data_IF_239321366417
#
_entry.id   IF_239321366417
#
_cell.length_a   1.000
_cell.length_b   1.000
_cell.length_c   1.000
_cell.angle_alpha   90.00
_cell.angle_beta   90.00
_cell.angle_gamma   90.00
#
_symmetry.space_group_name_H-M   'P 1'
#
loop_
_entity.id
_entity.type
_entity.pdbx_description
1 polymer ?
#
# COMPACT_ATOMS: atom_id res chain seq x y z
N UNK A 1 -0.48 16.68 7.06
CA UNK A 1 -1.43 15.22 7.72
C UNK A 1 -2.89 15.94 7.62
N UNK A 2 -3.84 15.16 6.99
CA UNK A 2 -5.57 15.11 6.62
C UNK A 2 -5.91 14.49 8.54
N UNK A 3 -5.45 13.27 8.39
CA UNK A 3 -6.42 12.30 9.31
C UNK A 3 -6.42 12.65 10.41
N UNK A 4 -7.56 13.08 10.99
CA UNK A 4 -8.14 13.38 12.12
C UNK A 4 -8.91 12.20 12.64
N UNK A 5 -8.97 12.04 14.24
CA UNK A 5 -9.60 11.08 15.09
C UNK A 5 -10.67 11.79 15.76
N UNK A 6 -11.87 11.17 16.33
CA UNK A 6 -13.01 11.73 16.93
C UNK A 6 -13.31 10.71 17.89
N UNK A 7 -13.43 10.90 18.93
CA UNK A 7 -13.85 10.14 20.25
C UNK A 7 -15.11 9.40 19.18
N UNK A 8 -15.04 7.98 19.81
CA UNK A 8 -16.27 7.13 18.68
C UNK A 8 -17.95 7.65 19.38
N UNK A 9 -17.89 7.84 20.71
CA UNK A 9 -19.38 8.51 21.36
C UNK A 9 -19.86 9.99 20.71
N UNK A 10 -18.62 10.59 20.40
CA UNK A 10 -18.76 11.77 19.50
C UNK A 10 -18.71 12.17 18.02
N UNK A 11 -18.53 11.23 17.49
CA UNK A 11 -18.11 11.26 16.00
C UNK A 11 -19.36 11.82 15.09
N UNK A 12 -19.09 12.31 14.20
CA UNK A 12 -20.25 13.02 13.53
C UNK A 12 -20.88 12.27 12.22
N UNK A 13 -21.54 11.91 12.10
CA UNK A 13 -22.39 11.49 10.96
C UNK A 13 -21.92 11.95 9.85
N UNK A 14 -21.21 11.25 8.18
CA UNK A 14 -20.78 11.97 7.23
C UNK A 14 -21.94 11.58 6.57
N UNK A 15 -22.75 10.71 6.66
CA UNK A 15 -23.92 10.16 5.73
C UNK A 15 -24.59 11.24 5.03
N UNK A 16 -24.53 12.21 5.19
CA UNK A 16 -25.01 13.40 4.48
C UNK A 16 -24.35 14.41 3.85
N UNK A 17 -22.64 14.12 4.17
CA UNK A 17 -21.65 14.77 3.53
C UNK A 17 -21.33 14.59 2.24
N UNK A 18 -21.32 15.82 1.45
CA UNK A 18 -21.04 15.60 0.06
C UNK A 18 -19.83 14.96 -0.59
N UNK A 19 -18.97 14.89 0.32
CA UNK A 19 -17.73 14.05 0.36
C UNK A 19 -17.23 13.51 1.96
N UNK A 20 -17.57 12.02 1.78
CA UNK A 20 -17.36 11.52 2.80
C UNK A 20 -16.06 11.19 3.16
N UNK A 21 -14.74 11.40 4.34
CA UNK A 21 -13.53 10.77 4.21
C UNK A 21 -14.09 9.65 4.09
N UNK A 22 -12.23 8.87 4.48
CA UNK A 22 -11.97 7.54 4.56
C UNK A 22 -12.00 7.01 5.90
N UNK A 23 -12.71 5.99 6.63
CA UNK A 23 -12.63 5.53 7.67
C UNK A 23 -11.29 4.32 7.50
N UNK A 24 -9.81 4.59 8.00
CA UNK A 24 -8.98 4.19 8.02
C UNK A 24 -9.10 3.11 9.62
N UNK A 25 -10.05 2.99 10.70
CA UNK A 25 -9.78 2.16 11.51
C UNK A 25 -10.12 2.61 13.12
N UNK A 26 -10.33 2.03 13.99
CA UNK A 26 -10.78 2.30 14.99
C UNK A 26 -9.52 2.05 16.40
N UNK A 27 -9.16 2.66 17.06
CA UNK A 27 -8.19 2.83 18.20
C UNK A 27 -8.24 3.70 19.37
N UNK A 28 -8.52 3.05 20.63
CA UNK A 28 -8.85 3.64 22.18
C UNK A 28 -9.88 4.57 22.09
N UNK A 29 -10.68 3.95 21.55
CA UNK A 29 -12.19 4.60 21.34
C UNK A 29 -12.49 5.73 20.79
N UNK A 30 -11.38 5.60 19.88
CA UNK A 30 -11.70 6.58 18.58
C UNK A 30 -11.81 6.17 17.15
N UNK A 31 -12.47 6.96 16.61
CA UNK A 31 -12.57 6.56 14.93
C UNK A 31 -11.76 7.44 13.94
N UNK A 32 -11.10 7.15 13.37
CA UNK A 32 -9.49 8.02 12.31
C UNK A 32 -9.96 8.01 10.78
N UNK A 33 -10.26 9.18 10.59
CA UNK A 33 -10.69 9.30 9.35
C UNK A 33 -9.69 10.42 8.53
N UNK A 34 -9.35 9.80 7.43
CA UNK A 34 -8.77 10.50 6.43
C UNK A 34 -9.61 11.59 5.28
N UNK A 35 -8.89 12.88 5.87
CA UNK A 35 -9.97 14.10 4.36
C UNK A 35 -8.71 14.03 2.97
N UNK A 36 -9.46 13.90 1.89
CA UNK A 36 -9.15 14.93 0.80
C UNK A 36 -8.65 16.20 0.61
N UNK A 37 -7.71 16.35 0.00
CA UNK A 37 -7.16 17.86 -0.10
C UNK A 37 -8.59 18.98 -0.04
N UNK A 38 -8.16 20.17 0.60
CA UNK A 38 -9.63 21.05 0.45
C UNK A 38 -10.70 20.26 1.02
N UNK A 39 -10.91 19.42 1.75
CA UNK A 39 -12.09 18.91 2.90
C UNK A 39 -11.75 19.79 3.99
N UNK A 40 -12.81 20.22 5.20
CA UNK A 40 -12.42 20.84 6.07
C UNK A 40 -13.15 19.93 7.22
N UNK A 41 -12.46 19.40 7.49
CA UNK A 41 -12.89 18.05 8.97
C UNK A 41 -13.86 18.81 9.96
N UNK A 42 -15.15 18.24 10.32
CA UNK A 42 -15.83 18.68 11.05
C UNK A 42 -14.95 19.20 12.90
N UNK A 43 -15.71 19.69 14.03
CA UNK A 43 -15.53 20.15 14.96
C UNK A 43 -15.27 19.21 15.74
N UNK A 44 -14.24 18.99 16.53
CA UNK A 44 -14.08 18.09 18.19
C UNK A 44 -13.26 16.83 17.25
N UNK A 45 -12.23 17.51 16.63
CA UNK A 45 -11.42 16.28 15.96
C UNK A 45 -10.29 16.54 16.55
N UNK A 46 -9.33 16.04 16.71
CA UNK A 46 -7.95 15.49 17.26
C UNK A 46 -7.27 15.57 16.07
N UNK A 47 -6.11 16.45 16.23
CA UNK A 47 -4.64 15.63 15.45
C UNK A 47 -4.22 14.49 15.61
N UNK A 48 -3.57 13.53 14.76
CA UNK A 48 -3.00 12.32 14.84
C UNK A 48 -1.69 12.75 14.98
N UNK A 49 -1.13 12.00 15.69
CA UNK A 49 0.77 11.74 15.54
C UNK A 49 1.13 10.90 14.85
N UNK A 50 2.39 10.57 14.39
CA UNK A 50 2.99 10.16 13.67
C UNK A 50 2.48 8.45 14.22
N UNK A 51 3.35 8.50 15.43
CA UNK A 51 3.45 6.81 15.85
C UNK A 51 1.87 6.72 16.26
N UNK A 52 0.85 7.53 16.77
CA UNK A 52 -0.48 6.92 16.70
C UNK A 52 -1.35 6.70 15.41
N UNK A 53 -0.97 7.58 14.46
CA UNK A 53 -1.33 6.85 12.46
C UNK A 53 -0.12 5.85 12.35
N UNK A 54 1.08 5.43 12.90
CA UNK A 54 1.74 3.49 12.47
C UNK A 54 0.56 3.02 13.08
N UNK A 55 0.26 2.94 14.40
CA UNK A 55 -0.31 1.91 14.93
C UNK A 55 -1.89 1.81 14.70
N UNK A 56 -2.90 2.85 14.19
CA UNK A 56 -3.90 2.41 13.10
C UNK A 56 -4.08 2.49 11.73
N UNK A 57 -2.60 2.23 10.89
CA UNK A 57 -2.51 1.92 9.75
C UNK A 57 -2.33 0.01 9.66
N UNK A 58 -1.45 0.06 10.78
CA UNK A 58 -1.22 -1.82 11.20
C UNK A 58 -2.44 -2.30 11.39
N UNK A 59 -3.43 -1.77 12.22
CA UNK A 59 -4.83 -2.67 12.85
C UNK A 59 -6.13 -2.33 11.74
N UNK A 60 -5.57 -1.37 10.70
CA UNK A 60 -6.47 -1.14 9.34
C UNK A 60 -6.62 -2.26 8.45
N UNK A 61 -7.92 -2.45 8.51
CA UNK A 61 -8.79 -3.62 8.18
C UNK A 61 -8.63 -3.19 6.00
N UNK A 62 -8.78 -1.58 5.93
CA UNK A 62 -8.76 -1.68 4.57
C UNK A 62 -7.18 -1.58 4.00
N UNK A 63 -6.16 -1.31 4.93
CA UNK A 63 -4.80 -0.91 4.65
C UNK A 63 -4.30 -2.78 4.31
N UNK A 64 -4.58 -3.52 5.09
CA UNK A 64 -4.26 -4.94 5.47
C UNK A 64 -5.12 -5.74 3.86
N UNK A 65 -6.67 -5.44 4.05
CA UNK A 65 -7.01 -5.74 2.51
C UNK A 65 -6.36 -5.07 1.49
N UNK A 66 -5.75 -4.11 0.99
CA UNK A 66 -4.53 -3.76 0.01
C UNK A 66 -3.40 -4.38 -0.02
N UNK A 67 -2.53 -4.60 0.90
CA UNK A 67 -1.75 -5.21 1.25
C UNK A 67 -1.82 -6.90 0.98
N UNK A 68 -2.77 -7.56 1.26
CA UNK A 68 -3.22 -8.85 0.92
C UNK A 68 -3.74 -9.10 -0.80
N UNK A 69 -4.39 -7.83 -1.35
CA UNK A 69 -4.33 -7.55 -2.84
C UNK A 69 -2.74 -7.61 -3.35
N UNK A 70 -1.85 -7.01 -3.32
CA UNK A 70 -0.78 -6.86 -3.74
C UNK A 70 0.08 -8.14 -3.36
N UNK A 71 -0.12 -8.72 -1.93
CA UNK A 71 0.05 -10.46 -1.78
C UNK A 71 -0.07 -11.45 -2.76
N UNK A 72 -1.79 -11.32 -3.79
CA UNK A 72 -2.25 -12.02 -4.34
C UNK A 72 -1.31 -11.77 -5.97
N UNK A 73 -1.43 -10.26 -6.12
CA UNK A 73 -0.68 -10.00 -7.37
C UNK A 73 1.03 -10.78 -7.51
N UNK A 74 1.34 -10.72 -6.35
CA UNK A 74 2.57 -10.80 -6.43
C UNK A 74 2.84 -12.62 -6.64
N UNK A 75 2.12 -13.00 -5.59
CA UNK A 75 2.10 -15.10 -6.09
C UNK A 75 1.64 -15.05 -7.20
N UNK A 76 0.79 -14.08 -7.89
CA UNK A 76 0.59 -14.61 -9.58
C UNK A 76 2.13 -14.12 -10.55
N UNK A 77 2.69 -13.47 -10.16
CA UNK A 77 3.68 -13.28 -10.68
C UNK A 77 5.17 -14.53 -10.54
N UNK A 78 5.21 -14.36 -9.20
CA UNK A 78 6.32 -14.85 -8.47
C UNK A 78 5.87 -15.69 -7.15
N UNK A 79 5.49 -16.87 -6.97
CA UNK A 79 5.41 -17.81 -5.55
C UNK A 79 6.42 -17.20 -4.89
N UNK A 80 6.09 -17.70 -3.44
CA UNK A 80 7.53 -17.58 -2.26
C UNK A 80 8.75 -18.60 -2.85
N UNK A 81 8.51 -19.04 -3.16
CA UNK A 81 9.89 -20.38 -3.48
C UNK A 81 10.88 -20.02 -5.01
N UNK A 82 9.67 -19.16 -5.46
CA UNK A 82 10.30 -18.22 -6.62
C UNK A 82 11.38 -17.33 -6.33
N UNK A 83 10.87 -16.55 -5.66
CA UNK A 83 11.33 -15.32 -5.14
C UNK A 83 12.20 -15.61 -4.32
N UNK A 84 12.34 -16.98 -3.26
CA UNK A 84 13.65 -17.33 -3.13
C UNK A 84 14.88 -17.64 -3.89
N UNK A 85 14.32 -18.38 -4.77
CA UNK A 85 15.32 -18.89 -5.70
C UNK A 85 16.17 -17.74 -6.33
N UNK A 86 15.53 -16.53 -6.74
CA UNK A 86 15.74 -15.67 -7.39
C UNK A 86 16.44 -14.82 -6.67
N UNK A 87 16.43 -14.79 -5.44
CA UNK A 87 17.36 -13.78 -4.24
C UNK A 87 18.82 -14.24 -4.03
N UNK A 88 18.61 -16.22 -3.91
CA UNK A 88 19.35 -16.96 -3.82
C UNK A 88 20.58 -16.55 -5.23
N UNK A 89 20.10 -16.68 -6.52
CA UNK A 89 20.54 -16.35 -7.64
C UNK A 89 21.30 -15.24 -7.59
N UNK A 90 20.79 -14.28 -7.15
CA UNK A 90 21.46 -13.00 -7.28
C UNK A 90 22.57 -12.83 -6.52
N UNK A 91 22.37 -13.37 -5.02
CA UNK A 91 23.49 -14.10 -3.95
C UNK A 91 24.33 -14.63 -4.39
N UNK A 92 24.38 -15.37 -5.05
CA UNK A 92 25.18 -16.44 -5.96
C UNK A 92 26.24 -16.08 -6.75
N UNK A 93 25.42 -15.46 -7.64
CA UNK A 93 26.19 -14.88 -8.89
C UNK A 93 26.17 -13.68 -9.31
N UNK A 94 25.30 -12.18 -8.55
CA UNK A 94 26.09 -10.94 -8.64
C UNK A 94 27.46 -10.51 -8.10
N UNK A 95 28.08 -9.84 -8.73
CA UNK A 95 29.21 -9.68 -9.06
C UNK A 95 30.51 -10.66 -9.19
N UNK A 96 30.31 -11.69 -9.69
CA UNK A 96 31.08 -12.69 -10.73
C UNK A 96 31.75 -12.68 -12.05
N UNK A 97 32.46 -12.66 -12.60
CA UNK A 97 32.89 -12.16 -14.08
C UNK A 97 33.06 -13.03 -14.67
N UNK A 98 33.20 -13.99 -13.94
CA UNK A 98 33.34 -15.43 -14.76
C UNK A 98 32.00 -16.65 -15.29
N UNK A 99 30.81 -15.93 -15.09
CA UNK A 99 29.32 -16.67 -15.33
C UNK A 99 29.15 -17.17 -16.96
N UNK A 100 28.84 -18.31 -16.87
CA UNK A 100 28.84 -19.11 -17.48
C UNK A 100 27.38 -18.62 -18.65
N UNK A 101 27.31 -18.88 -19.90
CA UNK A 101 25.90 -17.88 -20.50
C UNK A 101 24.53 -17.89 -19.93
N UNK A 102 24.51 -19.65 -19.26
CA UNK A 102 23.18 -19.93 -18.65
C UNK A 102 23.44 -18.65 -17.43
N UNK A 103 24.52 -18.78 -16.61
CA UNK A 103 24.09 -18.54 -15.18
C UNK A 103 24.20 -16.80 -15.95
N UNK A 104 24.33 -16.32 -16.51
CA UNK A 104 24.08 -14.55 -17.13
C UNK A 104 22.38 -15.12 -17.61
N UNK A 105 21.68 -15.95 -17.62
CA UNK A 105 20.53 -16.09 -17.93
C UNK A 105 19.47 -15.81 -16.98
N UNK A 106 20.20 -16.74 -15.90
CA UNK A 106 19.19 -16.87 -14.65
C UNK A 106 19.34 -15.44 -13.65
N UNK A 107 20.57 -15.04 -13.70
CA UNK A 107 21.05 -13.77 -12.94
C UNK A 107 19.85 -12.67 -13.61
N UNK A 108 19.65 -12.51 -14.60
CA UNK A 108 18.38 -11.81 -15.29
C UNK A 108 17.11 -11.65 -15.26
N UNK A 109 16.57 -13.43 -15.12
CA UNK A 109 15.45 -13.58 -15.02
C UNK A 109 15.31 -13.31 -13.45
N UNK A 110 16.35 -13.40 -12.76
CA UNK A 110 16.45 -13.06 -10.99
C UNK A 110 15.55 -11.93 -11.01
N UNK A 111 16.46 -11.38 -11.63
CA UNK A 111 16.57 -9.80 -11.37
C UNK A 111 14.98 -8.73 -11.93
N UNK A 112 14.74 -9.79 -13.37
CA UNK A 112 13.45 -8.98 -13.96
C UNK A 112 12.02 -9.27 -12.74
N UNK A 113 12.15 -10.67 -11.99
CA UNK A 113 11.51 -11.10 -11.47
C UNK A 113 10.82 -10.83 -10.19
N UNK A 114 12.32 -9.80 -9.10
CA UNK A 114 12.34 -9.18 -8.24
C UNK A 114 12.00 -7.66 -8.13
N UNK A 115 12.35 -7.35 -9.47
CA UNK A 115 12.17 -5.86 -10.12
C UNK A 115 10.63 -5.74 -9.91
N UNK A 116 9.68 -6.61 -11.01
CA UNK A 116 8.04 -6.83 -11.03
C UNK A 116 7.76 -6.60 -9.62
N UNK A 117 8.26 -7.56 -9.17
CA UNK A 117 7.87 -7.91 -7.51
C UNK A 117 7.86 -6.55 -6.74
N UNK A 118 8.83 -5.87 -6.68
CA UNK A 118 9.14 -4.40 -6.10
C UNK A 118 8.28 -3.57 -6.51
N UNK A 119 7.91 -3.56 -7.73
CA UNK A 119 7.07 -2.60 -8.35
C UNK A 119 5.56 -2.87 -7.75
N UNK A 120 4.79 -3.97 -7.71
CA UNK A 120 3.50 -4.08 -7.12
C UNK A 120 3.95 -3.62 -5.58
N UNK A 121 4.79 -4.05 -4.80
CA UNK A 121 5.07 -3.51 -3.40
C UNK A 121 4.63 -1.70 -3.23
N UNK A 122 6.08 -1.48 -4.10
CA UNK A 122 5.61 -0.07 -4.24
C UNK A 122 4.21 0.45 -4.66
N UNK A 123 3.73 0.13 -5.52
CA UNK A 123 2.44 0.89 -5.89
C UNK A 123 1.44 0.06 -5.01
N UNK A 124 1.37 -0.93 -4.09
CA UNK A 124 0.79 -0.96 -2.89
C UNK A 124 0.92 -0.13 -1.28
N UNK A 125 1.87 0.37 -1.63
CA UNK A 125 2.38 1.43 -0.72
C UNK A 125 1.78 3.07 -1.60
N UNK A 126 1.71 3.18 -2.69
CA UNK A 126 1.50 4.37 -3.02
C UNK A 126 -0.44 4.43 -3.32
N UNK A 127 -1.13 3.48 -3.10
CA UNK A 127 -2.45 2.56 -3.07
C UNK A 127 -2.70 3.59 -1.66
N UNK A 128 -2.16 2.48 -1.18
CA UNK A 128 -1.98 3.26 0.91
C UNK A 128 -2.18 4.32 1.19
N UNK A 129 -0.91 5.42 0.84
CA UNK A 129 -1.26 6.85 0.57
C UNK A 129 -2.05 7.42 -0.06
N UNK A 130 -2.71 7.14 -0.62
CA UNK A 130 -3.97 7.70 -1.42
C UNK A 130 -4.74 7.40 -0.45
N UNK A 131 -5.22 6.46 0.24
CA UNK A 131 -6.28 6.14 1.28
C UNK A 131 -5.78 7.08 2.72
N UNK A 132 -4.36 7.27 2.92
CA UNK A 132 -4.08 7.83 3.79
C UNK A 132 -4.44 9.60 3.84
N UNK A 133 -3.97 10.09 2.32
CA UNK A 133 -4.42 11.59 1.90
C UNK A 133 -5.97 12.06 1.60
N UNK A 134 -6.96 10.62 2.18
CA UNK A 134 -8.27 10.83 1.79
C UNK A 134 -8.69 10.81 0.48
N UNK A 135 -7.99 10.02 -0.23
CA UNK A 135 -8.47 9.80 -2.20
C UNK A 135 -8.65 8.33 -1.93
N UNK A 136 -9.71 7.89 -2.13
CA UNK A 136 -10.58 6.51 -2.17
C UNK A 136 -9.80 6.15 -4.11
N UNK A 137 -9.45 5.01 -3.83
CA UNK A 137 -9.11 4.06 -5.14
C UNK A 137 -9.12 2.63 -5.19
N UNK A 138 -10.13 2.47 -6.10
CA UNK A 138 -10.69 1.05 -6.90
C UNK A 138 -9.58 0.16 -6.85
N UNK A 139 -8.83 -0.46 -5.51
CA UNK A 139 -7.74 -1.25 -5.43
C UNK A 139 -7.88 -2.98 -6.05
N UNK A 140 -9.10 -3.31 -6.05
CA UNK A 140 -9.48 -4.16 -6.89
C UNK A 140 -9.77 -4.59 -8.58
N UNK A 141 -9.80 -3.26 -8.62
CA UNK A 141 -9.70 -3.09 -10.75
C UNK A 141 -8.09 -2.85 -10.83
N UNK A 142 -7.78 -3.93 -11.96
CA UNK A 142 -6.62 -4.09 -12.34
C UNK A 142 -6.04 -2.51 -12.65
N UNK A 143 -6.64 -1.62 -13.52
CA UNK A 143 -5.92 -0.49 -13.65
C UNK A 143 -5.55 0.25 -12.45
N UNK A 144 -6.08 0.47 -11.64
CA UNK A 144 -5.17 0.39 -10.28
C UNK A 144 -3.52 0.40 -9.81
N UNK A 145 -3.63 -0.90 -10.93
CA UNK A 145 -2.56 -1.77 -10.34
C UNK A 145 -1.06 -1.38 -11.67
N UNK A 146 -1.86 -0.81 -12.76
CA UNK A 146 -1.28 -0.77 -14.07
C UNK A 146 -0.15 0.86 -13.55
N UNK A 147 0.83 1.00 -14.09
CA UNK A 147 2.03 2.16 -13.74
C UNK A 147 1.40 3.44 -14.36
N UNK A 148 1.20 4.30 -13.85
CA UNK A 148 0.34 5.82 -13.80
C UNK A 148 1.06 6.45 -14.95
N UNK A 149 2.60 5.77 -15.44
CA UNK A 149 2.96 6.18 -16.70
C UNK A 149 2.34 5.70 -17.99
N UNK A 150 1.80 4.54 -17.77
CA UNK A 150 0.86 4.31 -19.21
C UNK A 150 -0.38 4.93 -19.13
N UNK A 151 -1.32 6.03 -18.46
CA UNK A 151 -2.53 6.26 -18.02
C UNK A 151 -2.61 7.80 -18.58
N UNK A 152 -1.37 8.41 -19.94
CA UNK A 152 -2.06 9.28 -20.36
C UNK A 152 -3.00 9.12 -21.89
#
# INVERSE_FOLDING_TARGET
MKVKSYLISKAPSFAESEVAPIHLGDLDDRHYYAFAKGVKPAKGSKNVEDGELEDVIKSSLLIQQIKEEAGRRINAVAPAWKQQNALADLYLLDGRDDLSDDEKQDLIEAQDLLARVKEIRKRSDEIENSFIDGVALDYLNDKAWEDVKDAE
#
